data_IF_301807611786
#
_entry.id   IF_301807611786
#
_cell.length_a   1.000
_cell.length_b   1.000
_cell.length_c   1.000
_cell.angle_alpha   90.00
_cell.angle_beta   90.00
_cell.angle_gamma   90.00
#
_symmetry.space_group_name_H-M   'P 1'
#
loop_
_entity.id
_entity.type
_entity.pdbx_description
1 polymer ?
#
# COMPACT_ATOMS: atom_id res chain seq x y z
N UNK A 1 -31.50 1.44 2.38
CA UNK A 1 -30.79 2.41 1.63
C UNK A 1 -29.26 2.18 2.11
N UNK A 2 -28.74 1.47 0.94
CA UNK A 2 -27.19 0.67 1.03
C UNK A 2 -26.60 2.05 0.40
N UNK A 3 -25.53 3.14 1.13
CA UNK A 3 -24.63 4.04 0.57
C UNK A 3 -24.13 3.42 -0.19
N UNK A 4 -23.93 3.69 -1.30
CA UNK A 4 -22.92 3.76 -2.73
C UNK A 4 -21.55 3.76 -2.56
N UNK A 5 -21.22 2.85 -2.99
CA UNK A 5 -19.56 3.05 -2.84
C UNK A 5 -18.58 4.34 -2.85
N UNK A 6 -18.78 4.81 -1.79
CA UNK A 6 -17.80 5.96 -1.92
C UNK A 6 -16.34 6.09 -2.37
N UNK A 7 -15.80 6.05 -2.98
CA UNK A 7 -14.75 6.41 -3.82
C UNK A 7 -13.75 7.01 -2.99
N UNK A 8 -13.60 6.72 -2.03
CA UNK A 8 -12.77 7.32 -0.85
C UNK A 8 -11.37 7.25 -1.23
N UNK A 9 -10.57 8.28 -1.91
CA UNK A 9 -9.28 7.85 -2.06
C UNK A 9 -8.81 8.81 -1.12
N UNK A 10 -7.48 7.72 -0.40
CA UNK A 10 -7.32 7.98 0.90
C UNK A 10 -6.57 9.09 0.84
N UNK A 11 -7.19 10.48 1.55
CA UNK A 11 -6.90 11.66 1.03
C UNK A 11 -4.95 12.59 2.00
N UNK A 12 -4.75 11.43 2.32
CA UNK A 12 -2.78 11.54 2.46
C UNK A 12 -2.24 11.19 0.76
N UNK A 13 -2.87 10.66 -0.39
CA UNK A 13 -2.02 10.22 -1.34
C UNK A 13 -2.56 11.70 -2.76
N UNK A 14 -3.75 11.99 -2.01
CA UNK A 14 -4.16 12.86 -3.18
C UNK A 14 -3.30 13.99 -3.41
N UNK A 15 -2.58 14.52 -2.45
CA UNK A 15 -1.79 15.49 -2.33
C UNK A 15 -0.11 15.58 -2.82
N UNK A 16 0.49 14.15 -2.71
CA UNK A 16 1.60 14.13 -2.80
C UNK A 16 2.18 13.80 -4.84
N UNK A 17 3.01 15.04 -4.96
CA UNK A 17 3.71 14.89 -6.26
C UNK A 17 4.37 13.38 -6.45
N UNK A 18 4.82 13.13 -7.82
CA UNK A 18 5.52 12.06 -7.99
C UNK A 18 6.59 11.92 -7.48
N UNK A 19 7.49 12.55 -7.27
CA UNK A 19 8.45 12.80 -6.18
C UNK A 19 8.18 11.88 -5.22
N UNK A 20 7.06 12.77 -4.21
CA UNK A 20 6.73 12.28 -2.72
C UNK A 20 5.99 10.51 -2.65
N UNK A 21 5.39 11.03 -3.94
CA UNK A 21 5.02 9.48 -4.26
C UNK A 21 5.82 7.87 -4.69
N UNK A 22 6.68 8.46 -5.15
CA UNK A 22 8.11 7.12 -5.92
C UNK A 22 8.97 7.42 -4.54
N UNK A 23 9.07 8.30 -3.29
CA UNK A 23 9.88 7.85 -2.56
C UNK A 23 9.05 7.22 -1.54
N UNK A 24 7.71 7.75 -0.80
CA UNK A 24 7.39 6.72 -0.30
C UNK A 24 7.00 5.25 -0.91
N UNK A 25 6.87 5.03 -1.79
CA UNK A 25 6.72 3.46 -2.44
C UNK A 25 7.96 3.16 -2.18
N UNK A 26 9.24 3.88 -2.57
CA UNK A 26 10.83 3.07 -2.63
C UNK A 26 10.84 2.73 -0.59
N UNK A 27 10.61 3.65 0.45
CA UNK A 27 10.43 3.41 1.79
C UNK A 27 9.66 1.89 2.00
N UNK A 28 8.34 1.86 1.56
CA UNK A 28 7.67 0.53 2.09
C UNK A 28 8.43 -0.27 1.16
N UNK A 29 8.57 0.10 0.15
CA UNK A 29 9.67 -1.79 -0.74
C UNK A 29 10.95 -2.25 0.47
N UNK A 30 11.87 -0.76 0.38
CA UNK A 30 12.75 -1.11 1.34
C UNK A 30 12.68 -2.02 3.18
N UNK A 31 11.84 -1.39 3.50
CA UNK A 31 11.21 -1.85 4.79
C UNK A 31 10.66 -3.89 4.59
N UNK A 32 10.13 -3.82 3.15
CA UNK A 32 9.29 -5.10 3.07
C UNK A 32 10.64 -5.80 2.77
N UNK A 33 11.52 -5.67 1.81
CA UNK A 33 12.67 -6.44 1.68
C UNK A 33 13.78 -6.42 3.05
N UNK A 34 13.82 -5.97 3.60
CA UNK A 34 14.65 -5.83 4.58
C UNK A 34 14.28 -5.37 6.14
N UNK A 35 13.24 -5.86 6.96
CA UNK A 35 12.23 -5.50 8.11
C UNK A 35 13.76 -5.57 8.77
N UNK A 36 13.33 -4.29 9.89
CA UNK A 36 14.41 -4.29 11.19
C UNK A 36 13.78 -5.29 12.11
N UNK A 37 14.26 -5.96 13.00
CA UNK A 37 14.17 -6.65 13.91
C UNK A 37 12.99 -6.05 15.25
N UNK A 38 12.62 -4.99 15.13
CA UNK A 38 11.20 -3.96 15.53
C UNK A 38 10.43 -3.71 14.64
N UNK A 39 10.95 -4.20 13.70
CA UNK A 39 9.25 -3.56 12.86
C UNK A 39 7.88 -4.23 12.84
N UNK A 40 7.59 -4.01 13.45
CA UNK A 40 5.73 -4.70 13.72
C UNK A 40 4.85 -4.50 12.42
N UNK A 41 5.59 -3.90 11.37
CA UNK A 41 4.25 -3.96 10.29
C UNK A 41 5.26 -5.11 9.18
N UNK A 42 6.53 -5.66 9.46
CA UNK A 42 7.14 -6.17 8.70
C UNK A 42 7.60 -7.61 9.37
N UNK A 43 6.87 -8.16 9.63
CA UNK A 43 7.15 -9.87 10.37
C UNK A 43 8.62 -10.50 9.50
N UNK A 44 8.67 -10.56 8.81
CA UNK A 44 9.61 -11.35 7.41
C UNK A 44 9.66 -10.60 6.02
N UNK A 45 10.89 -10.90 5.57
CA UNK A 45 11.62 -10.14 4.49
C UNK A 45 10.35 -10.78 3.17
N UNK A 46 10.36 -9.98 2.08
CA UNK A 46 9.89 -9.88 0.88
C UNK A 46 10.73 -9.68 -0.46
N UNK A 47 10.23 -10.90 -1.48
CA UNK A 47 10.75 -10.45 -2.34
C UNK A 47 10.96 -8.47 -3.42
N UNK A 48 11.96 -8.44 -4.02
CA UNK A 48 11.87 -7.05 -4.46
C UNK A 48 10.31 -7.07 -5.39
N UNK A 49 9.51 -6.08 -5.47
CA UNK A 49 8.35 -5.79 -6.15
C UNK A 49 8.34 -5.59 -7.72
N UNK A 50 7.97 -5.97 -8.60
CA UNK A 50 7.88 -5.56 -9.85
C UNK A 50 8.14 -4.60 -10.32
N UNK A 51 9.32 -3.37 -11.04
CA UNK A 51 9.45 -2.06 -11.51
C UNK A 51 7.73 -1.86 -11.64
N UNK A 52 7.34 -0.72 -11.14
CA UNK A 52 6.33 -0.31 -11.19
C UNK A 52 6.66 0.88 -11.46
N UNK A 53 6.12 1.77 -12.67
CA UNK A 53 5.77 3.49 -13.23
C UNK A 53 5.27 4.13 -11.79
N UNK A 54 5.55 5.30 -11.49
CA UNK A 54 4.60 6.36 -10.95
C UNK A 54 3.41 6.56 -11.30
N UNK A 55 2.84 6.83 -12.51
CA UNK A 55 1.49 6.22 -13.07
C UNK A 55 0.62 5.01 -13.04
N UNK A 56 1.20 3.86 -12.51
CA UNK A 56 0.84 2.59 -12.42
C UNK A 56 0.27 3.22 -10.82
N UNK A 57 1.62 3.19 -10.30
CA UNK A 57 1.28 3.35 -8.94
C UNK A 57 0.07 4.56 -8.51
N UNK A 58 0.65 5.69 -8.87
CA UNK A 58 -0.46 6.79 -8.62
C UNK A 58 -2.25 5.73 -8.77
N UNK A 59 -2.30 5.30 -10.08
CA UNK A 59 -3.62 4.75 -10.88
C UNK A 59 -3.99 3.69 -9.70
N UNK A 60 -3.11 2.59 -9.39
CA UNK A 60 -3.69 2.03 -8.16
C UNK A 60 -4.36 2.34 -6.68
N UNK A 61 -3.49 2.99 -6.12
CA UNK A 61 -3.66 4.18 -5.05
C UNK A 61 -5.19 5.04 -4.96
N UNK A 62 -4.75 5.73 -6.33
CA UNK A 62 -6.24 6.54 -6.62
C UNK A 62 -7.75 6.04 -6.61
N UNK A 63 -7.11 4.43 -6.94
CA UNK A 63 -8.34 3.55 -7.51
C UNK A 63 -8.78 2.71 -6.20
N UNK A 64 -7.44 2.82 -5.22
CA UNK A 64 -8.01 1.95 -4.00
C UNK A 64 -9.60 2.12 -3.41
N UNK A 65 -10.28 1.06 -3.32
CA UNK A 65 -11.52 0.90 -3.02
C UNK A 65 -11.68 0.01 -1.56
N UNK A 66 -10.76 -0.35 -0.68
CA UNK A 66 -10.87 -0.80 0.03
C UNK A 66 -9.81 -2.42 0.31
N UNK A 67 -9.69 -3.09 0.97
CA UNK A 67 -9.16 -4.58 0.82
C UNK A 67 -9.96 -5.54 -0.30
N UNK A 68 -9.33 -6.29 -1.04
CA UNK A 68 -9.98 -7.53 -1.77
C UNK A 68 -10.81 -8.16 -0.66
N UNK A 69 -12.00 -9.00 -1.21
CA UNK A 69 -12.84 -9.94 -0.42
C UNK A 69 -13.42 -9.38 1.19
N UNK A 70 -13.04 -7.86 1.27
CA UNK A 70 -13.66 -7.56 2.45
C UNK A 70 -12.76 -7.40 3.76
N UNK A 71 -11.27 -7.92 3.34
CA UNK A 71 -10.11 -8.09 4.57
C UNK A 71 -10.22 -6.45 5.23
N UNK A 72 -10.32 -6.88 6.63
CA UNK A 72 -10.42 -5.67 7.48
C UNK A 72 -8.59 -5.30 7.59
N UNK A 73 -7.90 -4.18 7.92
CA UNK A 73 -5.77 -4.33 8.26
C UNK A 73 -6.51 -5.10 9.95
N UNK A 74 -7.51 -5.43 10.24
CA UNK A 74 -7.19 -6.24 11.48
C UNK A 74 -7.34 -7.79 11.71
N UNK A 75 -7.38 -8.40 10.04
CA UNK A 75 -6.92 -9.73 9.84
C UNK A 75 -4.95 -9.67 10.24
N UNK A 76 -4.80 -10.48 10.56
CA UNK A 76 -3.03 -10.94 11.06
C UNK A 76 -2.17 -10.19 10.97
N UNK A 77 -1.89 -8.79 9.90
CA UNK A 77 -0.69 -8.44 9.36
C UNK A 77 -1.28 -6.76 9.90
N UNK A 78 -0.02 -5.99 9.54
CA UNK A 78 0.04 -4.42 9.87
C UNK A 78 -0.72 -4.02 8.43
N UNK A 79 -1.40 -2.55 9.12
CA UNK A 79 -2.01 -2.04 7.68
C UNK A 79 -0.83 -1.87 6.62
N UNK A 80 0.30 -1.57 6.89
CA UNK A 80 1.50 -1.79 5.68
C UNK A 80 2.09 -2.99 5.15
N UNK A 81 1.85 -4.29 6.05
CA UNK A 81 1.96 -5.25 4.97
C UNK A 81 0.86 -5.57 3.99
N UNK A 82 -0.11 -5.37 4.65
CA UNK A 82 -1.30 -5.55 3.72
C UNK A 82 -1.50 -4.71 1.99
N UNK A 83 -0.85 -3.74 2.87
CA UNK A 83 -1.03 -2.47 1.69
C UNK A 83 0.31 -3.06 1.06
N UNK A 84 1.38 -3.42 1.31
CA UNK A 84 2.55 -3.66 0.55
C UNK A 84 2.56 -5.17 -0.52
N UNK A 85 1.21 -5.63 0.08
CA UNK A 85 0.91 -7.10 -0.47
C UNK A 85 -0.24 -7.10 -2.06
N UNK A 86 -1.14 -6.19 -1.64
CA UNK A 86 -2.14 -5.59 -2.45
C UNK A 86 -1.46 -4.54 -3.52
N UNK A 87 -0.40 -3.73 -2.97
CA UNK A 87 0.42 -3.73 -4.36
C UNK A 87 1.14 -4.12 -5.34
N UNK A 88 1.44 -5.29 -5.10
CA UNK A 88 2.16 -6.09 -5.65
C UNK A 88 1.98 -7.57 -5.93
N UNK A 89 0.99 -7.61 -5.58
CA UNK A 89 0.00 -9.07 -5.97
C UNK A 89 0.01 -9.39 -7.66
#
# INVERSE_FOLDING_TARGET
MSKSGQKVVPPYFSHMSDEELLSWYAELQARAMNPQSEDVDFDHVHKAAKPMSVEELRHRIMTFQGWPGGISTLDDGSPFHNLWHWLND
#
